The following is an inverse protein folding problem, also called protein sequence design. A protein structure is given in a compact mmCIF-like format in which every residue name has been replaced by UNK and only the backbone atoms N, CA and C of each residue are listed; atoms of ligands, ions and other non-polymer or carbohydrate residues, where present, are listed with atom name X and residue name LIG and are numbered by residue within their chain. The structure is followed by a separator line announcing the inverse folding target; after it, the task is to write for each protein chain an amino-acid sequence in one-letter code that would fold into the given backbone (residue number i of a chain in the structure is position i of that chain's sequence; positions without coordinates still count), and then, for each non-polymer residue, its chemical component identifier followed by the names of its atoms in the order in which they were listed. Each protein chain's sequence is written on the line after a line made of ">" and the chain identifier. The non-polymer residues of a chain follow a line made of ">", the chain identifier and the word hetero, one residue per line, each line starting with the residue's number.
data_IF_268654857882
#
_entry.id   IF_268654857882
#
_cell.length_a   1.000
_cell.length_b   1.000
_cell.length_c   1.000
_cell.angle_alpha   90.00
_cell.angle_beta   90.00
_cell.angle_gamma   90.00
#
_symmetry.space_group_name_H-M   'P 1'
#
loop_
_entity.id
_entity.type
_entity.pdbx_description
1 polymer ?
#
# COMPACT_ATOMS: atom_id res chain seq x y z
N UNK A 1 11.62 -16.43 33.54
CA UNK A 1 11.86 -15.92 32.30
C UNK A 1 10.17 -14.98 32.04
N UNK A 2 9.99 -13.80 32.17
CA UNK A 2 10.59 -13.33 33.87
C UNK A 2 9.38 -12.08 33.49
N UNK A 3 8.82 -12.24 34.97
CA UNK A 3 7.46 -11.01 35.32
C UNK A 3 8.29 -9.94 35.73
N UNK A 4 9.74 -10.00 35.87
CA UNK A 4 10.49 -8.71 36.13
C UNK A 4 10.76 -7.84 34.55
N UNK A 5 10.81 -8.18 33.35
CA UNK A 5 11.14 -8.05 32.46
C UNK A 5 9.90 -6.75 31.44
N UNK A 6 8.26 -7.79 31.93
CA UNK A 6 7.38 -7.23 31.20
C UNK A 6 6.94 -6.14 32.53
N UNK A 7 7.50 -5.73 33.72
CA UNK A 7 7.27 -4.36 34.32
C UNK A 7 8.46 -3.75 33.90
N UNK A 8 9.38 -3.82 33.52
CA UNK A 8 10.81 -3.22 33.55
C UNK A 8 10.32 -2.35 32.19
N UNK A 9 9.80 -2.99 30.93
CA UNK A 9 9.33 -2.99 29.64
C UNK A 9 8.22 -1.44 29.87
N UNK A 10 6.97 -1.54 30.61
CA UNK A 10 6.33 -0.51 31.10
C UNK A 10 6.86 0.46 31.95
N UNK A 11 8.05 0.27 32.43
CA UNK A 11 8.57 1.72 33.10
C UNK A 11 9.62 2.71 32.27
N UNK A 12 10.05 1.97 31.09
CA UNK A 12 10.64 2.29 29.89
C UNK A 12 9.91 2.96 29.31
N UNK A 13 8.03 2.84 29.42
CA UNK A 13 7.11 2.92 28.11
C UNK A 13 6.97 4.15 28.87
N UNK A 14 6.94 5.52 27.90
CA UNK A 14 6.61 7.03 28.09
C UNK A 14 5.10 6.85 28.49
N UNK A 15 4.18 7.65 29.19
CA UNK A 15 2.92 7.62 29.23
C UNK A 15 2.41 8.39 27.66
N UNK A 16 1.03 7.99 27.42
CA UNK A 16 0.59 8.43 26.44
C UNK A 16 -0.20 9.64 27.05
N UNK A 17 0.15 11.03 26.66
CA UNK A 17 -0.61 12.41 27.07
C UNK A 17 -1.82 12.12 27.18
N UNK A 18 -2.70 12.35 28.21
CA UNK A 18 -3.87 12.17 28.60
C UNK A 18 -4.38 12.85 28.22
N UNK A 19 -5.40 12.88 27.40
CA UNK A 19 -6.27 13.68 26.93
C UNK A 19 -7.21 14.58 27.67
N UNK A 20 -6.48 15.67 27.99
CA UNK A 20 -7.51 16.80 29.00
C UNK A 20 -7.27 17.50 28.05
N UNK A 21 -8.78 18.21 27.23
CA UNK A 21 -8.77 19.86 27.08
C UNK A 21 -7.78 20.49 26.57
N UNK A 22 -7.51 20.79 25.44
CA UNK A 22 -7.18 21.87 24.57
C UNK A 22 -6.71 21.38 22.90
N UNK A 23 -7.57 21.39 22.42
CA UNK A 23 -7.49 21.89 20.47
C UNK A 23 -7.38 20.46 19.92
N UNK A 24 -7.07 20.16 18.26
CA UNK A 24 -6.97 19.09 17.68
C UNK A 24 -5.42 19.17 17.98
N UNK A 25 -4.62 18.20 18.16
CA UNK A 25 -3.16 17.82 18.70
C UNK A 25 -2.45 18.07 17.47
N UNK A 26 -1.70 19.83 17.30
CA UNK A 26 -1.34 20.30 16.61
C UNK A 26 0.53 19.16 16.09
N UNK A 27 -0.17 18.10 15.94
CA UNK A 27 1.36 16.77 15.85
C UNK A 27 1.53 16.85 14.18
N UNK A 28 0.71 16.68 13.30
CA UNK A 28 0.63 16.93 12.08
C UNK A 28 1.42 18.01 11.10
N UNK A 29 2.32 19.07 11.73
CA UNK A 29 2.56 20.19 11.09
C UNK A 29 3.91 20.01 10.98
N UNK A 30 4.98 19.00 11.28
CA UNK A 30 6.25 19.06 11.15
C UNK A 30 6.57 17.78 11.02
N UNK A 31 6.85 17.00 10.18
CA UNK A 31 6.83 15.94 9.37
C UNK A 31 8.33 15.24 9.60
N UNK A 32 9.25 16.71 9.56
CA UNK A 32 10.76 16.35 10.63
C UNK A 32 10.80 15.83 11.54
N UNK A 33 9.80 15.68 13.03
CA UNK A 33 9.24 15.08 14.33
C UNK A 33 9.51 13.92 14.09
N UNK A 34 9.28 13.11 12.32
CA UNK A 34 9.33 11.56 12.60
C UNK A 34 10.66 11.09 12.27
N UNK A 35 11.30 12.38 12.19
CA UNK A 35 12.63 11.81 12.05
C UNK A 35 13.45 12.28 12.80
N UNK A 36 13.77 12.50 14.08
CA UNK A 36 14.41 13.31 14.70
C UNK A 36 14.13 12.08 15.80
N UNK A 37 15.02 11.10 16.23
CA UNK A 37 15.69 9.83 16.99
C UNK A 37 15.33 9.91 18.53
N UNK A 38 15.05 11.60 19.02
CA UNK A 38 14.80 11.67 20.49
C UNK A 38 13.52 11.72 20.65
N UNK A 39 12.42 11.68 19.25
CA UNK A 39 11.01 11.72 19.24
C UNK A 39 10.15 10.42 19.29
N UNK A 40 11.29 9.55 18.97
CA UNK A 40 10.69 8.18 18.53
C UNK A 40 10.35 7.53 20.28
N UNK A 41 9.75 6.45 20.75
CA UNK A 41 9.37 6.49 21.62
C UNK A 41 9.02 4.99 21.61
N UNK A 42 9.72 3.49 22.45
CA UNK A 42 8.94 1.92 22.54
C UNK A 42 7.81 1.57 23.61
N UNK A 43 6.86 1.40 22.79
CA UNK A 43 5.19 0.81 23.44
C UNK A 43 5.12 -0.61 23.71
N UNK A 44 4.85 -0.57 24.87
CA UNK A 44 4.43 -1.92 25.17
C UNK A 44 3.05 -2.66 24.83
N UNK A 45 3.53 -4.13 24.88
CA UNK A 45 1.58 -4.60 24.03
C UNK A 45 0.67 -4.15 24.62
N UNK A 46 0.36 -4.05 26.14
CA UNK A 46 -0.79 -3.31 26.48
C UNK A 46 -1.11 -1.84 25.98
N UNK A 47 0.23 -1.07 26.10
CA UNK A 47 -0.04 0.59 25.41
C UNK A 47 -0.52 0.58 24.01
N UNK A 48 0.20 -0.35 23.30
CA UNK A 48 0.58 -0.70 21.93
C UNK A 48 -1.55 -0.66 21.59
N UNK A 49 -2.24 -1.87 21.99
CA UNK A 49 -3.36 -2.36 22.04
C UNK A 49 -4.32 -1.37 22.46
N UNK A 50 -3.93 -0.61 23.56
CA UNK A 50 -4.98 0.74 24.09
C UNK A 50 -5.01 1.83 22.63
N UNK A 51 -3.88 2.12 22.00
CA UNK A 51 -3.89 3.21 21.48
C UNK A 51 -4.25 2.55 19.90
N UNK A 52 -4.10 1.31 19.46
CA UNK A 52 -4.70 0.72 18.08
C UNK A 52 -6.13 0.81 18.74
N UNK A 53 -6.77 0.69 19.69
CA UNK A 53 -8.19 0.73 20.03
C UNK A 53 -8.96 1.95 20.07
N UNK A 54 -8.39 2.57 20.34
CA UNK A 54 -8.83 4.65 20.38
C UNK A 54 -8.32 5.25 18.57
N UNK A 55 -7.57 4.88 18.13
CA UNK A 55 -7.28 5.17 16.27
C UNK A 55 -8.46 4.58 15.65
N UNK A 56 -8.86 3.09 15.80
CA UNK A 56 -10.03 2.94 15.15
C UNK A 56 -10.95 3.49 14.94
N UNK A 57 -11.39 3.98 16.31
CA UNK A 57 -12.64 5.27 16.43
C UNK A 57 -12.59 6.12 15.58
N UNK A 58 -11.57 6.92 15.32
CA UNK A 58 -11.16 7.77 14.27
C UNK A 58 -11.41 7.52 12.76
N UNK A 59 -11.48 6.24 12.86
CA UNK A 59 -11.69 5.16 11.09
C UNK A 59 -13.11 5.67 10.92
N UNK A 60 -14.31 5.90 11.73
CA UNK A 60 -15.58 6.76 11.68
C UNK A 60 -15.34 8.20 11.59
N UNK A 61 -14.87 8.93 10.16
CA UNK A 61 -15.10 9.77 9.84
C UNK A 61 -15.68 9.62 8.30
N UNK A 62 -17.07 10.87 8.94
CA UNK A 62 -17.64 11.24 7.17
C UNK A 62 -17.88 10.07 6.10
N UNK A 63 -18.69 9.13 6.24
CA UNK A 63 -19.78 8.21 5.85
C UNK A 63 -19.15 8.60 3.79
N UNK A 64 -17.82 8.44 3.70
CA UNK A 64 -17.07 8.64 2.20
C UNK A 64 -16.57 7.03 2.04
N UNK A 65 -16.61 6.03 1.07
CA UNK A 65 -15.99 5.07 1.14
C UNK A 65 -15.04 5.28 -0.20
N UNK A 66 -13.86 5.90 0.38
CA UNK A 66 -12.95 5.47 -1.03
C UNK A 66 -12.70 4.38 -1.20
N UNK A 67 -13.26 3.48 -2.55
CA UNK A 67 -12.77 2.71 -2.96
C UNK A 67 -12.02 2.50 -4.17
N UNK A 68 -10.58 1.78 -3.46
CA UNK A 68 -9.41 1.41 -4.45
C UNK A 68 -10.51 0.06 -5.72
N UNK A 69 -9.85 0.16 -6.94
CA UNK A 69 -10.05 -0.51 -7.89
C UNK A 69 -8.60 -0.70 -8.40
N UNK A 70 -7.75 -1.82 -8.40
CA UNK A 70 -6.62 -2.35 -8.93
C UNK A 70 -6.42 -2.74 -10.60
N UNK A 71 -5.56 -2.36 -10.88
CA UNK A 71 -5.03 -2.42 -12.79
C UNK A 71 -3.73 -3.53 -12.70
N UNK A 72 -3.68 -4.02 -13.53
CA UNK A 72 -3.00 -6.08 -13.69
C UNK A 72 -1.38 -5.79 -14.37
N UNK A 73 -0.23 -6.83 -13.79
CA UNK A 73 1.01 -6.79 -14.51
C UNK A 73 1.20 -7.12 -15.72
N UNK A 74 1.70 -5.94 -16.65
CA UNK A 74 2.07 -6.32 -18.24
C UNK A 74 3.54 -7.42 -18.45
N UNK A 75 4.15 -7.04 -17.40
CA UNK A 75 5.11 -7.78 -17.96
C UNK A 75 5.63 -8.94 -16.39
N UNK A 76 6.15 -9.91 -16.25
CA UNK A 76 6.83 -10.75 -14.78
C UNK A 76 7.72 -9.83 -14.38
N UNK A 77 7.40 -9.22 -12.98
CA UNK A 77 8.82 -8.45 -12.16
C UNK A 77 9.84 -8.73 -12.34
N UNK A 78 10.60 -8.27 -13.40
CA UNK A 78 12.43 -8.54 -13.49
C UNK A 78 13.05 -7.56 -12.37
N UNK A 79 13.86 -8.74 -11.85
CA UNK A 79 15.15 -7.92 -10.85
C UNK A 79 15.67 -7.01 -11.79
N UNK A 80 15.61 -5.54 -11.18
CA UNK A 80 16.23 -4.26 -12.12
C UNK A 80 17.43 -4.04 -11.23
N UNK A 81 18.00 -3.85 -10.05
CA UNK A 81 18.96 -3.58 -9.36
C UNK A 81 18.46 -4.15 -7.85
N UNK A 82 19.52 -4.54 -6.93
CA UNK A 82 19.90 -5.31 -5.38
C UNK A 82 20.53 -3.05 -4.42
N UNK A 83 20.10 -2.50 -4.43
CA UNK A 83 20.39 -1.57 -3.48
C UNK A 83 19.98 -1.76 -1.72
N UNK A 84 21.48 -1.31 -1.32
CA UNK A 84 21.44 -1.90 -0.08
C UNK A 84 20.07 -0.83 0.99
N UNK A 85 19.03 -1.16 1.22
CA UNK A 85 17.87 -0.91 2.22
C UNK A 85 18.28 -1.04 3.28
N UNK A 86 18.43 0.13 4.44
CA UNK A 86 18.10 -0.01 5.55
C UNK A 86 16.90 -0.35 6.24
N UNK A 87 16.91 -1.59 6.86
CA UNK A 87 15.75 -2.29 8.06
C UNK A 87 16.26 -1.43 9.43
N UNK A 88 14.94 -1.08 10.27
CA UNK A 88 15.61 -0.58 11.53
C UNK A 88 14.44 -2.03 12.49
N UNK A 89 15.31 -2.90 13.04
CA UNK A 89 14.67 -3.70 13.43
C UNK A 89 15.01 -3.89 14.79
N UNK A 90 14.67 -3.79 15.84
CA UNK A 90 14.74 -3.64 17.76
C UNK A 90 14.68 -5.06 18.03
N UNK A 91 16.00 -5.31 18.52
CA UNK A 91 16.67 -6.20 19.33
C UNK A 91 15.48 -6.38 20.31
N UNK A 92 15.06 -8.00 20.49
CA UNK A 92 13.76 -8.19 21.62
C UNK A 92 14.05 -7.26 22.89
N UNK A 93 13.09 -6.58 23.71
CA UNK A 93 11.43 -7.74 23.09
C UNK A 93 11.13 -6.38 22.43
N UNK A 94 11.45 -5.87 21.60
CA UNK A 94 10.56 -4.51 20.92
C UNK A 94 10.26 -4.49 19.42
N UNK A 95 9.53 -5.04 18.87
CA UNK A 95 8.85 -5.14 17.59
C UNK A 95 8.91 -4.61 16.09
N UNK A 96 8.67 -3.48 16.29
CA UNK A 96 8.72 -1.94 15.23
C UNK A 96 8.52 -0.90 15.84
N UNK A 97 8.94 -0.07 15.20
CA UNK A 97 8.71 1.46 15.39
C UNK A 97 7.22 2.30 15.49
N UNK A 98 6.97 2.91 16.17
CA UNK A 98 5.90 4.05 16.44
C UNK A 98 6.39 5.51 16.15
N UNK A 99 6.02 5.89 14.81
CA UNK A 99 6.62 7.06 14.36
C UNK A 99 5.19 8.47 14.59
N UNK A 100 5.33 8.68 16.04
CA UNK A 100 4.12 10.15 16.03
C UNK A 100 2.86 9.45 16.81
N UNK A 101 3.14 7.78 16.72
CA UNK A 101 1.80 7.34 17.42
C UNK A 101 1.49 5.90 16.50
N UNK A 102 2.00 5.83 15.28
CA UNK A 102 1.22 4.85 14.31
C UNK A 102 2.60 3.80 14.17
N UNK A 103 2.01 2.30 14.46
CA UNK A 103 3.23 1.30 13.93
C UNK A 103 2.68 1.26 12.56
N UNK A 104 4.45 1.04 11.74
CA UNK A 104 3.94 0.69 10.51
C UNK A 104 4.74 -1.05 10.19
N UNK A 105 3.21 -1.23 9.47
CA UNK A 105 3.43 -2.97 9.25
C UNK A 105 3.31 -3.10 7.82
N UNK A 106 3.03 -1.84 6.71
CA UNK A 106 3.97 -1.25 5.40
C UNK A 106 4.06 -0.41 5.17
N UNK A 107 5.14 0.18 4.96
CA UNK A 107 5.40 1.39 4.37
C UNK A 107 5.74 1.68 2.95
N UNK A 108 4.90 2.53 2.66
CA UNK A 108 5.08 2.86 1.17
C UNK A 108 5.03 4.43 0.86
N UNK A 109 6.45 4.69 -0.06
CA UNK A 109 6.62 5.78 -0.45
C UNK A 109 6.83 5.70 -1.71
N UNK A 110 5.62 6.72 -2.67
CA UNK A 110 5.10 6.90 -3.70
C UNK A 110 5.59 7.89 -4.62
N UNK A 111 5.86 7.81 -5.52
CA UNK A 111 6.23 8.96 -6.68
C UNK A 111 5.67 10.24 -6.52
N UNK A 112 5.29 11.54 -6.45
CA UNK A 112 4.34 12.34 -6.11
C UNK A 112 4.14 13.42 -7.86
N UNK A 113 2.91 13.16 -8.34
CA UNK A 113 2.81 14.08 -9.52
C UNK A 113 2.85 15.16 -8.86
N UNK A 114 2.89 15.63 -7.63
CA UNK A 114 2.37 17.43 -7.19
C UNK A 114 4.07 17.91 -7.49
N UNK A 115 4.35 17.66 -7.23
CA UNK A 115 6.44 17.76 -7.29
C UNK A 115 6.86 17.07 -8.84
N UNK A 116 7.01 16.38 -9.38
CA UNK A 116 7.19 15.92 -10.16
C UNK A 116 6.42 15.89 -12.00
N UNK A 117 6.57 15.74 -12.95
CA UNK A 117 6.18 15.44 -14.07
C UNK A 117 6.24 14.13 -14.39
N UNK A 118 4.39 13.69 -14.26
CA UNK A 118 4.71 12.45 -14.93
C UNK A 118 4.97 12.11 -16.39
N UNK A 119 4.80 10.70 -16.51
CA UNK A 119 5.24 10.27 -17.34
C UNK A 119 4.05 9.53 -18.76
N UNK A 120 4.59 9.77 -19.78
CA UNK A 120 3.49 8.80 -20.73
C UNK A 120 3.38 7.29 -20.84
N UNK A 121 3.14 6.70 -19.66
CA UNK A 121 3.13 5.26 -19.42
C UNK A 121 1.53 5.56 -18.97
N UNK A 122 0.80 4.02 -19.68
CA UNK A 122 -0.15 4.16 -19.45
C UNK A 122 -0.85 2.63 -19.55
N UNK A 123 -1.54 1.73 -18.47
CA UNK A 123 -2.28 0.41 -19.01
C UNK A 123 -3.14 0.11 -19.66
N UNK A 124 -2.88 -0.36 -20.69
CA UNK A 124 -3.62 -1.09 -21.55
C UNK A 124 -4.11 -2.41 -21.22
N UNK A 125 -5.38 -2.79 -21.05
CA UNK A 125 -5.54 -4.37 -20.69
C UNK A 125 -5.87 -5.43 -21.79
N UNK A 126 -4.93 -5.98 -21.60
CA UNK A 126 -4.75 -7.64 -22.41
C UNK A 126 -6.44 -8.47 -22.25
N UNK A 127 -6.36 -8.62 -20.57
CA UNK A 127 -8.14 -9.09 -20.25
C UNK A 127 -9.03 -8.49 -20.29
N UNK A 128 -9.41 -7.57 -21.45
CA UNK A 128 -10.50 -7.09 -21.53
C UNK A 128 -12.03 -8.19 -21.07
N UNK A 129 -12.83 -7.77 -20.45
CA UNK A 129 -14.05 -8.88 -19.61
C UNK A 129 -15.08 -7.95 -19.03
N UNK A 130 -15.65 -9.28 -19.32
CA UNK A 130 -17.37 -8.29 -19.10
C UNK A 130 -17.74 -8.90 -17.30
N UNK A 131 -18.33 -8.24 -17.20
CA UNK A 131 -18.81 -8.15 -15.48
C UNK A 131 -20.02 -9.12 -15.22
N UNK A 132 -19.88 -10.52 -14.77
CA UNK A 132 -21.89 -11.27 -14.13
C UNK A 132 -22.17 -11.21 -13.35
N UNK A 133 -23.22 -11.22 -12.83
CA UNK A 133 -23.29 -11.47 -11.07
C UNK A 133 -23.90 -10.36 -10.51
N UNK A 134 -24.00 -10.64 -8.90
CA UNK A 134 -24.17 -9.10 -8.41
C UNK A 134 -23.34 -8.87 -7.49
N UNK A 135 -23.52 -6.93 -6.71
CA UNK A 135 -22.01 -6.96 -6.26
C UNK A 135 -21.74 -7.76 -4.73
N UNK A 136 -20.82 -8.11 -4.75
CA UNK A 136 -20.08 -8.99 -3.49
C UNK A 136 -20.33 -10.46 -3.93
N UNK A 137 -20.62 -11.06 -5.37
CA UNK A 137 -20.41 -11.97 -6.05
C UNK A 137 -20.85 -12.24 -7.44
N UNK A 138 -19.30 -11.23 -8.04
CA UNK A 138 -19.11 -10.94 -9.53
C UNK A 138 -18.14 -12.04 -10.29
N UNK A 139 -18.49 -12.80 -11.46
CA UNK A 139 -17.53 -14.08 -12.05
C UNK A 139 -17.16 -12.39 -13.34
N UNK A 140 -16.39 -12.60 -13.83
CA UNK A 140 -15.45 -12.19 -14.94
C UNK A 140 -15.47 -13.01 -16.53
N UNK A 141 -15.46 -12.73 -17.41
CA UNK A 141 -15.41 -13.73 -18.30
C UNK A 141 -14.97 -12.62 -20.08
N UNK A 142 -13.53 -13.35 -20.35
CA UNK A 142 -13.21 -12.64 -21.67
C UNK A 142 -14.31 -12.31 -22.96
N UNK A 143 -14.28 -10.69 -23.00
CA UNK A 143 -15.30 -10.63 -24.29
C UNK A 143 -14.52 -11.24 -25.92
N UNK A 144 -15.70 -10.54 -26.72
CA UNK A 144 -15.12 -11.39 -28.30
C UNK A 144 -14.18 -10.54 -28.40
N UNK A 145 -13.16 -10.69 -29.47
CA UNK A 145 -12.06 -10.29 -29.82
C UNK A 145 -12.44 -8.75 -30.60
N UNK A 146 -13.75 -8.79 -31.61
CA UNK A 146 -13.35 -7.33 -31.68
C UNK A 146 -13.90 -6.21 -30.67
N UNK A 147 -14.84 -6.81 -29.89
CA UNK A 147 -14.92 -6.04 -28.65
C UNK A 147 -13.78 -5.55 -28.08
N UNK A 148 -12.99 -6.54 -27.74
CA UNK A 148 -11.65 -6.64 -26.63
C UNK A 148 -10.56 -5.46 -27.76
N UNK A 149 -10.80 -5.30 -29.14
CA UNK A 149 -9.65 -4.38 -29.94
C UNK A 149 -9.83 -3.17 -29.70
N UNK A 150 -11.71 -3.29 -29.85
CA UNK A 150 -12.22 -1.60 -29.74
C UNK A 150 -12.20 -1.10 -28.42
N UNK A 151 -12.20 -1.65 -27.43
CA UNK A 151 -12.20 -1.05 -26.63
C UNK A 151 -10.65 -0.69 -25.68
N UNK A 152 -9.50 -1.58 -26.58
CA UNK A 152 -8.12 -1.07 -26.35
C UNK A 152 -8.07 0.04 -26.80
N UNK A 153 -8.30 0.01 -28.23
CA UNK A 153 -8.30 1.09 -28.71
C UNK A 153 -8.46 2.63 -28.51
N UNK A 154 -9.70 2.19 -27.52
CA UNK A 154 -10.29 3.72 -27.12
C UNK A 154 -9.98 4.25 -25.73
N UNK A 155 -8.98 3.12 -25.03
CA UNK A 155 -8.38 3.35 -23.59
C UNK A 155 -7.21 4.30 -23.94
N UNK A 156 -6.36 3.73 -25.34
CA UNK A 156 -5.09 3.85 -25.72
C UNK A 156 -5.21 5.89 -26.12
N UNK A 157 -6.46 5.70 -27.00
CA UNK A 157 -6.78 7.36 -27.79
C UNK A 157 -6.80 8.03 -26.07
N UNK A 158 -7.78 7.67 -25.74
CA UNK A 158 -8.19 8.62 -24.36
C UNK A 158 -7.10 8.78 -23.69
N UNK A 159 -5.86 7.91 -23.01
CA UNK A 159 -4.80 7.96 -22.69
C UNK A 159 -3.84 9.51 -23.11
N UNK A 160 -4.00 9.19 -24.49
CA UNK A 160 -2.91 9.99 -25.23
C UNK A 160 -3.53 11.24 -25.30
N UNK A 161 -4.80 11.64 -25.46
CA UNK A 161 -5.49 12.71 -25.41
C UNK A 161 -5.55 13.69 -24.25
N UNK A 162 -5.35 12.88 -23.09
CA UNK A 162 -5.20 12.95 -22.01
C UNK A 162 -4.07 13.90 -21.34
N UNK A 163 -3.38 12.86 -21.80
CA UNK A 163 -1.86 13.50 -21.42
C UNK A 163 -1.21 14.59 -22.53
N UNK A 164 -1.76 15.00 -23.65
CA UNK A 164 -1.59 16.03 -24.60
C UNK A 164 -1.99 17.25 -23.94
N UNK A 165 -3.50 16.77 -23.30
CA UNK A 165 -3.84 17.68 -22.59
C UNK A 165 -3.35 18.34 -21.25
N UNK A 166 -2.68 17.57 -20.47
CA UNK A 166 -1.48 17.62 -19.16
C UNK A 166 -0.68 18.48 -19.82
N UNK A 167 0.35 17.96 -20.58
CA UNK A 167 0.96 18.94 -21.19
C UNK A 167 1.10 20.49 -21.83
N UNK A 168 0.13 20.41 -22.38
CA UNK A 168 -0.76 22.03 -22.52
C UNK A 168 -1.06 22.38 -21.62
N UNK A 169 -1.73 21.93 -20.61
CA UNK A 169 -1.99 22.44 -19.14
C UNK A 169 -0.77 23.06 -18.53
N UNK A 170 0.14 22.46 -18.52
CA UNK A 170 1.55 22.86 -18.26
C UNK A 170 2.78 24.03 -18.61
N UNK A 171 2.34 23.58 -19.83
CA UNK A 171 2.85 24.80 -20.77
C UNK A 171 2.38 26.28 -20.82
N UNK A 172 1.35 26.25 -20.24
CA UNK A 172 0.28 27.65 -19.67
C UNK A 172 0.80 27.90 -18.28
N UNK A 173 1.42 27.11 -17.64
CA UNK A 173 1.73 27.38 -16.34
C UNK A 173 0.54 27.08 -15.31
N UNK A 174 -0.10 25.98 -15.64
CA UNK A 174 -0.77 25.40 -14.29
C UNK A 174 0.16 24.65 -13.56
N UNK A 175 -0.46 24.64 -12.63
CA UNK A 175 0.62 23.61 -11.31
C UNK A 175 -0.15 22.31 -11.79
N UNK A 176 1.27 21.27 -11.23
CA UNK A 176 1.40 19.71 -11.96
C UNK A 176 0.01 19.14 -10.97
N UNK A 177 -0.23 19.45 -9.69
CA UNK A 177 -0.87 18.84 -8.84
C UNK A 177 -2.40 18.75 -9.33
N UNK A 178 -2.92 19.85 -10.45
CA UNK A 178 -4.29 20.38 -10.49
C UNK A 178 -3.82 19.77 -12.26
N UNK A 179 -2.88 20.18 -12.82
CA UNK A 179 -2.85 19.59 -14.30
C UNK A 179 -2.67 18.31 -14.50
N UNK A 180 -2.39 17.51 -13.48
CA UNK A 180 -2.34 15.88 -13.32
C UNK A 180 -4.12 15.66 -13.10
N UNK A 181 -5.06 16.00 -13.05
CA UNK A 181 -6.01 15.88 -12.71
C UNK A 181 -7.21 15.74 -13.65
N UNK A 182 -6.43 15.61 -15.22
CA UNK A 182 -7.37 15.21 -16.48
C UNK A 182 -6.61 13.77 -16.84
N UNK A 183 -5.40 13.04 -15.92
CA UNK A 183 -4.63 11.86 -16.15
C UNK A 183 -5.47 11.31 -16.00
N UNK A 184 -5.93 9.55 -16.40
CA UNK A 184 -6.80 8.82 -16.27
C UNK A 184 -5.95 7.45 -15.27
N UNK A 185 -6.70 6.70 -14.57
CA UNK A 185 -6.33 5.92 -13.50
C UNK A 185 -5.40 5.06 -14.15
N UNK A 186 -5.31 4.71 -15.34
CA UNK A 186 -4.06 4.09 -15.54
C UNK A 186 -2.96 4.52 -16.38
N UNK A 187 -2.61 5.21 -15.65
CA UNK A 187 -0.98 6.17 -15.50
C UNK A 187 -0.76 5.41 -14.56
N UNK A 188 0.42 4.95 -15.12
CA UNK A 188 1.51 4.04 -14.28
C UNK A 188 2.43 5.09 -13.04
N UNK A 189 2.54 4.14 -11.52
CA UNK A 189 2.89 4.91 -10.63
C UNK A 189 4.34 4.07 -10.31
N UNK A 190 4.94 4.79 -9.55
CA UNK A 190 5.69 4.10 -8.60
C UNK A 190 6.08 4.24 -7.35
N UNK A 191 6.17 2.88 -6.77
CA UNK A 191 6.53 3.21 -5.03
C UNK A 191 7.42 2.19 -4.40
N UNK A 192 8.37 2.66 -3.67
CA UNK A 192 9.20 1.49 -2.38
C UNK A 192 7.86 0.78 -1.99
N UNK A 193 7.82 -0.29 -1.55
CA UNK A 193 7.27 -1.02 -0.23
C UNK A 193 7.81 -2.32 0.31
N UNK A 194 7.57 -1.94 1.93
CA UNK A 194 8.87 -2.32 2.79
C UNK A 194 7.25 -3.32 3.76
N UNK A 195 7.60 -4.53 3.75
CA UNK A 195 6.81 -5.48 4.62
C UNK A 195 7.60 -6.39 5.01
N UNK A 196 7.26 -6.81 5.96
CA UNK A 196 8.07 -8.41 7.04
C UNK A 196 7.01 -9.32 6.32
N UNK A 197 7.88 -11.02 6.46
CA UNK A 197 7.62 -12.46 5.84
C UNK A 197 5.89 -11.87 6.26
N UNK A 198 5.43 -12.02 7.39
CA UNK A 198 4.09 -12.22 7.80
C UNK A 198 3.12 -11.11 6.74
N UNK A 199 3.67 -9.66 6.71
CA UNK A 199 2.67 -9.26 6.59
C UNK A 199 2.55 -9.39 4.75
N UNK A 200 3.45 -9.91 4.06
CA UNK A 200 4.01 -10.98 2.72
C UNK A 200 2.59 -11.70 2.16
N UNK A 201 2.57 -12.18 3.47
CA UNK A 201 2.15 -14.01 3.47
C UNK A 201 0.51 -13.16 3.08
N UNK A 202 0.50 -12.19 4.43
CA UNK A 202 -1.25 -11.65 4.06
C UNK A 202 -1.78 -11.22 3.61
N UNK A 203 -1.00 -10.29 2.73
CA UNK A 203 -1.18 -9.43 1.54
C UNK A 203 -0.94 -10.81 0.36
N UNK A 204 -0.69 -11.83 0.10
CA UNK A 204 -0.63 -12.85 -0.57
C UNK A 204 -1.84 -14.05 -0.45
N UNK A 205 -2.15 -13.72 0.88
CA UNK A 205 -3.71 -14.36 1.47
C UNK A 205 -4.55 -14.06 0.76
N UNK A 206 -4.66 -12.95 0.54
CA UNK A 206 -5.90 -11.56 0.27
C UNK A 206 -5.97 -11.34 -1.50
N UNK A 207 -5.06 -11.74 -2.22
CA UNK A 207 -4.49 -10.87 -3.44
C UNK A 207 -4.04 -12.15 -4.51
N UNK A 208 -3.77 -13.29 -3.93
CA UNK A 208 -4.11 -14.42 -4.93
C UNK A 208 -5.25 -14.80 -4.75
N UNK A 209 -6.29 -14.50 -4.12
CA UNK A 209 -7.69 -15.19 -4.20
C UNK A 209 -8.24 -14.43 -5.39
N UNK A 210 -9.52 -15.54 -5.81
CA UNK A 210 -9.97 -15.29 -7.22
C UNK A 210 -10.97 -13.77 -7.31
N UNK A 211 -11.42 -13.88 -6.25
CA UNK A 211 -12.27 -12.86 -6.42
C UNK A 211 -11.47 -11.23 -5.99
N UNK A 212 -9.88 -11.58 -5.93
CA UNK A 212 -9.45 -10.04 -5.90
C UNK A 212 -9.35 -9.80 -7.59
N UNK A 213 -9.16 -8.81 -7.61
CA UNK A 213 -9.10 -8.27 -9.54
C UNK A 213 -7.62 -8.96 -10.04
N UNK A 214 -7.86 -9.07 -11.17
CA UNK A 214 -7.03 -9.89 -11.96
C UNK A 214 -5.67 -9.23 -11.51
N UNK A 215 -5.90 -8.14 -12.38
CA UNK A 215 -4.93 -7.11 -11.68
C UNK A 215 -4.01 -7.06 -10.39
N UNK A 216 -4.20 -7.22 -8.72
CA UNK A 216 -3.68 -7.34 -7.94
C UNK A 216 -2.96 -8.63 -7.93
N UNK A 217 -3.98 -9.54 -8.81
CA UNK A 217 -3.43 -10.76 -8.26
C UNK A 217 -1.95 -10.98 -9.31
N UNK A 218 -2.07 -10.62 -10.63
CA UNK A 218 -0.54 -10.72 -10.86
C UNK A 218 0.57 -10.06 -9.97
N UNK A 219 0.21 -9.13 -9.28
CA UNK A 219 1.41 -8.71 -7.93
C UNK A 219 1.59 -9.31 -7.35
N UNK A 220 0.67 -9.39 -6.64
CA UNK A 220 0.71 -10.77 -5.39
C UNK A 220 0.91 -12.33 -6.06
N UNK A 221 1.07 -12.45 -7.21
CA UNK A 221 1.78 -13.84 -8.05
C UNK A 221 3.28 -13.17 -7.64
N UNK A 222 3.87 -12.60 -8.57
CA UNK A 222 5.27 -12.02 -8.04
C UNK A 222 5.37 -11.92 -7.04
N UNK A 223 5.05 -11.65 -6.00
CA UNK A 223 5.31 -11.65 -4.76
C UNK A 223 5.70 -12.49 -3.91
N UNK A 224 4.92 -13.24 -4.18
CA UNK A 224 4.75 -14.78 -3.62
C UNK A 224 5.63 -15.62 -4.11
N UNK A 225 6.21 -15.65 -5.55
CA UNK A 225 7.38 -15.79 -6.48
C UNK A 225 8.21 -15.52 -5.34
N UNK A 226 8.86 -14.15 -4.90
CA UNK A 226 9.75 -13.75 -4.44
C UNK A 226 9.83 -14.43 -3.02
N UNK A 227 8.51 -14.75 -2.23
CA UNK A 227 8.60 -15.26 -1.08
C UNK A 227 9.41 -16.23 -1.05
N UNK A 228 8.60 -17.20 -2.53
CA UNK A 228 9.21 -18.80 -2.60
C UNK A 228 10.89 -18.91 -3.03
N UNK A 229 11.01 -17.66 -3.36
CA UNK A 229 13.41 -18.23 -3.86
C UNK A 229 13.87 -17.85 -2.44
N UNK A 230 13.67 -16.77 -1.81
CA UNK A 230 13.93 -15.91 -0.67
C UNK A 230 13.97 -16.63 0.47
N UNK A 231 12.46 -17.00 0.38
CA UNK A 231 12.15 -17.75 1.93
C UNK A 231 11.60 -19.01 1.75
N UNK A 232 12.01 -20.32 1.19
CA UNK A 232 11.90 -21.36 1.02
C UNK A 232 10.66 -22.54 1.33
N UNK A 233 11.41 -22.30 2.82
CA UNK A 233 10.68 -23.65 4.22
C UNK A 233 9.42 -22.25 4.70
N UNK A 234 9.48 -21.02 4.44
CA UNK A 234 8.10 -20.33 5.02
C UNK A 234 7.01 -20.73 4.51
N UNK A 235 7.32 -20.45 2.83
CA UNK A 235 6.99 -20.57 1.92
C UNK A 235 5.89 -22.06 1.56
N UNK A 236 6.52 -22.86 1.42
CA UNK A 236 6.24 -24.30 1.75
C UNK A 236 5.05 -24.27 2.84
N UNK A 237 5.53 -23.75 3.89
CA UNK A 237 4.72 -24.02 5.11
C UNK A 237 3.26 -23.21 5.24
N UNK A 238 3.38 -21.80 4.61
CA UNK A 238 2.43 -20.94 4.09
C UNK A 238 1.49 -21.55 3.24
N UNK A 239 1.88 -22.28 1.59
CA UNK A 239 1.44 -23.36 1.17
C UNK A 239 0.19 -24.53 1.79
N UNK A 240 1.30 -25.27 3.13
CA UNK A 240 0.76 -26.70 3.48
C UNK A 240 -0.34 -26.20 4.67
N UNK A 241 -0.44 -24.87 4.47
CA UNK A 241 -1.54 -24.40 5.67
C UNK A 241 -3.08 -23.26 5.02
N UNK A 242 -3.13 -23.62 3.62
CA UNK A 242 -3.84 -23.46 2.97
C UNK A 242 -3.40 -21.55 2.70
N UNK A 243 -2.15 -21.39 2.61
CA UNK A 243 -2.05 -19.95 2.46
C UNK A 243 -2.90 -19.05 3.63
N UNK A 244 -3.06 -19.66 4.63
CA UNK A 244 -3.49 -18.31 5.37
C UNK A 244 -1.90 -17.91 6.14
N UNK A 245 -1.93 -16.82 6.15
CA UNK A 245 -0.93 -16.09 7.03
C UNK A 245 -0.97 -15.89 8.56
N UNK A 246 0.07 -16.55 9.73
CA UNK A 246 -0.06 -16.66 10.83
C UNK A 246 -0.42 -15.36 11.40
#
# INVERSE_FOLDING_TARGET
>A
MDVDAASDAHQACRPLPRVRDSAPSRGARDLRRALDVKNLAPACHPCHRKKTNFEQAYARRENKTAGSKLVPLVAAPVHVAEEETYDIEMEGPHHNFVTGGVVVHNSYNEWSGRYSKLEAEFYVPDFVRTQLGKPGAYSFEPVDDETRELARNEIEENAERAFETYERLLEQGVAKEVARTVLPLSTYTKYYWSCNPRSLMHFCSLRNHEAAQFEIRQYAAAAENFLERTMPITHEAFIANGRIAP
#
